data_IF_801769068022
#
_entry.id   IF_801769068022
#
_cell.length_a   1.000
_cell.length_b   1.000
_cell.length_c   1.000
_cell.angle_alpha   90.00
_cell.angle_beta   90.00
_cell.angle_gamma   90.00
#
_symmetry.space_group_name_H-M   'P 1'
#
loop_
_entity.id
_entity.type
_entity.pdbx_description
1 polymer ?
#
# COMPACT_ATOMS: atom_id res chain seq x y z
N UNK A 1 -6.77 2.88 15.23
CA UNK A 1 -7.53 4.58 16.00
C UNK A 1 -8.75 3.73 15.00
N UNK A 2 -9.82 3.44 15.05
CA UNK A 2 -11.12 2.39 14.21
C UNK A 2 -11.66 4.40 13.44
N UNK A 3 -11.35 4.54 12.35
CA UNK A 3 -11.82 5.67 11.63
C UNK A 3 -13.67 5.76 11.81
N UNK A 4 -13.77 7.18 12.54
CA UNK A 4 -15.54 7.47 12.32
C UNK A 4 -16.15 7.18 10.72
N UNK A 5 -17.47 6.42 10.61
CA UNK A 5 -17.99 6.93 9.76
C UNK A 5 -18.10 8.60 9.24
N UNK A 6 -18.16 8.85 7.65
CA UNK A 6 -18.47 10.59 7.16
C UNK A 6 -19.34 10.09 6.42
N UNK A 7 -20.75 10.50 6.54
CA UNK A 7 -21.65 10.45 5.28
C UNK A 7 -21.04 11.26 4.06
N UNK A 8 -20.54 12.09 4.09
CA UNK A 8 -19.95 13.29 2.88
C UNK A 8 -18.65 11.92 2.27
N UNK A 9 -18.44 11.12 2.65
CA UNK A 9 -17.42 10.39 2.41
C UNK A 9 -17.74 9.27 1.44
N UNK A 10 -18.68 8.93 2.38
CA UNK A 10 -19.71 7.67 1.09
C UNK A 10 -20.37 8.81 0.03
N UNK A 11 -20.77 9.68 -0.02
CA UNK A 11 -21.57 10.32 -0.94
C UNK A 11 -20.18 10.66 -2.11
N UNK A 12 -18.92 11.27 -1.33
CA UNK A 12 -18.01 12.09 -2.34
C UNK A 12 -17.61 10.70 -3.43
N UNK A 13 -17.56 9.62 -2.38
CA UNK A 13 -17.23 8.29 -3.54
C UNK A 13 -17.94 7.53 -4.15
N UNK A 14 -19.67 7.70 -4.44
CA UNK A 14 -20.10 7.72 -5.42
C UNK A 14 -20.71 8.13 -6.23
N UNK A 15 -19.96 9.63 -6.01
CA UNK A 15 -20.30 10.80 -6.96
C UNK A 15 -18.64 10.82 -7.91
N UNK A 16 -17.95 9.60 -7.84
CA UNK A 16 -16.35 9.95 -8.30
C UNK A 16 -15.93 8.88 -8.79
N UNK A 17 -16.90 7.92 -9.48
CA UNK A 17 -16.79 6.32 -10.34
C UNK A 17 -15.95 6.23 -10.87
N UNK A 18 -15.56 7.61 -11.79
CA UNK A 18 -13.68 7.65 -12.37
C UNK A 18 -12.45 8.01 -11.80
N UNK A 19 -12.54 8.01 -10.53
CA UNK A 19 -11.69 8.27 -9.60
C UNK A 19 -11.66 6.61 -8.71
N UNK A 20 -12.84 6.48 -8.11
CA UNK A 20 -13.37 5.91 -7.33
C UNK A 20 -13.38 3.90 -8.15
N UNK A 21 -12.76 3.29 -7.76
CA UNK A 21 -13.21 1.86 -8.43
C UNK A 21 -13.61 1.28 -6.96
N UNK A 22 -15.28 0.75 -7.04
CA UNK A 22 -15.44 0.24 -5.76
C UNK A 22 -16.31 -1.00 -6.08
N UNK A 23 -15.00 -2.39 -5.37
CA UNK A 23 -15.92 -3.84 -5.62
C UNK A 23 -15.73 -4.03 -6.79
N UNK A 24 -14.67 -3.94 -8.00
CA UNK A 24 -15.00 -4.61 -8.75
C UNK A 24 -14.94 -6.20 -9.31
N UNK A 25 -15.71 -6.76 -10.06
CA UNK A 25 -15.64 -8.19 -10.22
C UNK A 25 -14.51 -8.78 -10.06
N UNK A 26 -14.02 -9.61 -9.54
CA UNK A 26 -13.06 -10.50 -9.25
C UNK A 26 -13.13 -11.63 -10.60
N UNK A 27 -13.65 -11.47 -11.43
CA UNK A 27 -13.69 -12.16 -12.45
C UNK A 27 -13.17 -11.60 -13.50
N UNK A 28 -13.21 -9.90 -13.72
CA UNK A 28 -12.92 -9.34 -14.71
C UNK A 28 -12.01 -8.05 -14.21
N UNK A 29 -10.59 -8.65 -15.21
CA UNK A 29 -9.56 -7.54 -14.56
C UNK A 29 -9.75 -6.16 -14.68
N UNK A 30 -9.22 -5.20 -14.15
CA UNK A 30 -9.32 -3.71 -14.24
C UNK A 30 -8.75 -3.28 -15.61
N UNK A 31 -9.14 -2.46 -16.62
CA UNK A 31 -8.53 -1.69 -17.57
C UNK A 31 -7.69 -0.26 -17.04
N UNK A 32 -6.46 -0.74 -16.01
CA UNK A 32 -5.85 0.36 -15.66
C UNK A 32 -5.53 1.02 -16.46
N UNK A 33 -5.02 1.10 -17.87
CA UNK A 33 -4.91 1.92 -18.75
C UNK A 33 -5.63 3.34 -19.17
N UNK A 34 -7.07 2.35 -19.39
CA UNK A 34 -8.21 3.19 -19.60
C UNK A 34 -8.51 4.14 -18.43
N UNK A 35 -8.64 3.66 -17.13
CA UNK A 35 -8.40 4.57 -16.45
C UNK A 35 -7.39 5.43 -15.75
N UNK A 36 -5.87 5.27 -16.30
CA UNK A 36 -5.09 6.20 -16.10
C UNK A 36 -5.14 7.32 -17.30
N UNK A 37 -5.92 6.62 -18.06
CA UNK A 37 -5.41 7.18 -19.90
C UNK A 37 -4.16 7.27 -20.72
N UNK A 38 -3.09 6.30 -19.61
CA UNK A 38 -1.66 5.59 -20.65
C UNK A 38 -1.28 4.54 -19.74
N UNK A 39 -0.49 4.38 -20.11
CA UNK A 39 0.41 2.74 -19.69
C UNK A 39 1.59 2.61 -18.85
N UNK A 40 1.82 4.15 -18.10
CA UNK A 40 2.91 4.14 -16.91
C UNK A 40 2.64 3.63 -15.96
N UNK A 41 4.22 2.54 -15.29
CA UNK A 41 3.72 1.77 -14.17
C UNK A 41 3.21 2.46 -13.20
N UNK A 42 2.53 1.18 -12.47
CA UNK A 42 1.77 1.48 -11.13
C UNK A 42 2.63 0.96 -10.22
N UNK A 43 2.31 1.39 -8.91
CA UNK A 43 2.90 1.53 -7.77
C UNK A 43 1.51 1.08 -6.57
N UNK A 44 1.26 0.07 -5.60
CA UNK A 44 0.15 0.05 -5.08
C UNK A 44 0.47 0.45 -3.28
N UNK A 45 -0.36 0.92 -3.10
CA UNK A 45 -0.54 0.62 -1.50
C UNK A 45 -1.29 -0.17 -0.99
N UNK A 46 -1.04 -0.90 -0.03
CA UNK A 46 -2.08 -1.80 0.33
C UNK A 46 -2.72 -1.53 1.95
N UNK A 47 -3.97 -0.68 2.42
CA UNK A 47 -4.55 -0.13 3.50
C UNK A 47 -4.08 1.08 3.76
N UNK A 48 -3.84 1.97 2.39
CA UNK A 48 -3.85 3.63 2.34
C UNK A 48 -4.02 4.02 3.54
N UNK A 49 -5.05 3.55 4.07
CA UNK A 49 -5.96 4.01 5.19
C UNK A 49 -6.24 6.06 5.25
N UNK A 50 -5.81 7.07 5.42
CA UNK A 50 -6.37 8.45 5.14
C UNK A 50 -5.50 8.95 3.85
N UNK A 51 -4.48 8.12 3.70
CA UNK A 51 -3.97 7.86 1.99
C UNK A 51 -2.90 9.40 2.10
N UNK A 52 -2.13 9.79 3.28
CA UNK A 52 -0.95 10.92 3.05
C UNK A 52 0.13 10.07 2.17
N UNK A 53 0.57 9.22 2.78
CA UNK A 53 1.63 8.64 2.14
C UNK A 53 1.22 8.63 0.41
N UNK A 54 0.24 7.81 -0.18
CA UNK A 54 0.27 7.45 -1.50
C UNK A 54 -0.28 8.76 -2.21
N UNK A 55 -0.81 9.87 -1.40
CA UNK A 55 -0.92 11.04 -2.43
C UNK A 55 0.02 12.30 -2.45
N UNK A 56 1.46 12.02 -1.10
CA UNK A 56 2.23 12.38 -1.56
C UNK A 56 2.94 11.89 -2.52
N UNK A 57 3.12 10.56 -2.78
CA UNK A 57 4.06 10.22 -3.62
C UNK A 57 3.39 10.25 -5.14
N UNK A 58 1.77 9.89 -5.12
CA UNK A 58 1.55 10.62 -6.85
C UNK A 58 1.70 12.31 -6.93
N UNK A 59 2.09 13.40 -5.93
CA UNK A 59 2.28 14.78 -6.12
C UNK A 59 3.67 14.78 -6.37
N UNK A 60 4.51 14.42 -5.71
CA UNK A 60 5.83 13.96 -6.36
C UNK A 60 6.84 13.39 -7.71
N UNK A 61 5.42 12.21 -8.25
CA UNK A 61 5.94 11.49 -8.91
C UNK A 61 4.75 11.45 -9.67
N UNK A 62 4.22 12.74 -10.98
CA UNK A 62 3.23 12.35 -11.74
C UNK A 62 3.46 12.05 -13.09
N UNK A 63 4.68 11.04 -13.30
CA UNK A 63 4.96 10.28 -14.60
C UNK A 63 5.06 8.71 -13.67
N UNK A 64 4.27 8.92 -12.78
CA UNK A 64 3.97 7.25 -12.35
C UNK A 64 2.98 7.02 -12.13
N UNK A 65 1.79 6.34 -11.83
CA UNK A 65 0.47 5.67 -11.70
C UNK A 65 0.71 5.04 -10.17
N UNK A 66 -0.49 5.41 -9.62
CA UNK A 66 -0.73 4.69 -8.51
C UNK A 66 -1.69 4.26 -7.87
N UNK A 67 -2.33 3.46 -6.87
CA UNK A 67 -3.13 3.13 -6.51
C UNK A 67 -3.68 2.89 -5.04
N UNK A 68 -4.47 3.20 -4.59
CA UNK A 68 -4.70 3.40 -3.15
C UNK A 68 -5.81 2.00 -3.02
N UNK A 69 -5.41 0.81 -2.57
CA UNK A 69 -5.72 0.04 -2.26
C UNK A 69 -6.69 -0.13 -0.85
N UNK A 70 -7.78 0.20 -0.49
CA UNK A 70 -8.54 0.62 0.75
C UNK A 70 -10.09 -0.76 0.61
N UNK A 71 -10.41 -0.95 1.79
CA UNK A 71 -11.38 -1.34 2.34
C UNK A 71 -12.59 -0.77 3.03
N UNK A 72 -11.96 0.80 3.69
CA UNK A 72 -12.92 1.40 4.35
C UNK A 72 -13.03 2.06 3.38
N UNK A 73 -14.38 2.33 3.01
CA UNK A 73 -15.47 3.63 2.43
C UNK A 73 -15.14 4.88 2.83
N UNK A 74 -14.90 5.12 3.95
CA UNK A 74 -15.04 6.83 4.65
C UNK A 74 -13.42 6.62 4.05
N UNK A 75 -12.35 5.81 4.66
CA UNK A 75 -11.06 5.85 4.61
C UNK A 75 -10.66 6.84 2.81
N UNK A 76 -11.30 5.39 1.70
CA UNK A 76 -11.37 6.14 0.18
C UNK A 76 -12.11 7.56 -0.32
N UNK A 77 -12.84 8.06 1.27
CA UNK A 77 -13.28 9.47 0.49
C UNK A 77 -12.49 10.28 1.18
N UNK A 78 -11.26 10.06 2.08
CA UNK A 78 -10.33 11.10 2.29
C UNK A 78 -9.26 11.22 1.52
N UNK A 79 -9.19 10.02 1.23
CA UNK A 79 -8.10 9.78 -0.47
C UNK A 79 -8.55 10.57 -1.40
N UNK A 80 -9.71 10.59 -1.96
CA UNK A 80 -10.65 11.30 -2.88
C UNK A 80 -10.69 12.65 -2.75
N UNK A 81 -11.22 12.73 -1.21
CA UNK A 81 -10.93 14.68 -1.34
C UNK A 81 -10.05 15.17 -1.83
N UNK A 82 -8.71 14.42 -1.43
CA UNK A 82 -7.19 14.59 -1.45
C UNK A 82 -6.76 14.83 -2.92
N UNK A 83 -6.80 14.01 -3.48
CA UNK A 83 -6.69 13.73 -4.77
C UNK A 83 -7.40 14.75 -5.56
N UNK A 84 -9.11 15.22 -5.46
CA UNK A 84 -9.22 16.11 -6.03
C UNK A 84 -8.81 17.59 -5.87
N UNK A 85 -8.40 18.17 -4.56
CA UNK A 85 -8.00 19.28 -3.74
C UNK A 85 -6.66 19.39 -4.60
N UNK A 86 -5.82 17.96 -5.20
CA UNK A 86 -4.43 18.78 -5.61
C UNK A 86 -4.41 18.53 -7.32
N UNK A 87 -5.75 17.99 -7.16
CA UNK A 87 -5.21 17.33 -8.89
C UNK A 87 -4.47 16.12 -9.47
N UNK A 88 -4.63 15.17 -8.22
CA UNK A 88 -4.01 13.81 -8.64
C UNK A 88 -4.85 12.96 -9.66
N UNK A 89 -4.34 13.23 -11.38
CA UNK A 89 -4.72 12.43 -11.63
C UNK A 89 -3.84 11.38 -11.70
N UNK A 90 -3.17 11.09 -12.04
CA UNK A 90 -1.52 9.91 -11.55
C UNK A 90 -2.82 8.87 -10.44
N UNK A 91 -3.12 9.15 -9.48
CA UNK A 91 -3.73 8.85 -8.39
C UNK A 91 -5.16 7.66 -8.36
N UNK A 92 -5.66 6.94 -8.75
CA UNK A 92 -6.68 5.76 -8.63
C UNK A 92 -6.92 5.57 -7.33
N UNK A 93 -8.10 5.10 -6.77
CA UNK A 93 -8.61 4.31 -5.65
C UNK A 93 -9.51 3.24 -6.13
N UNK A 94 -9.06 2.22 -5.55
CA UNK A 94 -9.35 0.85 -5.69
C UNK A 94 -10.09 0.29 -4.08
N UNK A 95 -11.39 0.40 -3.90
CA UNK A 95 -11.94 -0.34 -2.67
C UNK A 95 -12.39 -1.71 -2.73
N UNK A 96 -11.20 -2.39 -2.84
CA UNK A 96 -11.33 -3.79 -2.27
C UNK A 96 -10.56 -4.46 -1.78
N UNK A 97 -10.70 -5.78 -1.42
CA UNK A 97 -9.92 -6.80 -0.08
C UNK A 97 -8.56 -6.82 -0.94
N UNK A 98 -7.27 -7.16 -0.33
CA UNK A 98 -5.78 -7.16 -0.73
C UNK A 98 -5.72 -8.89 -0.81
N UNK A 99 -6.72 -9.74 -0.15
CA UNK A 99 -7.05 -11.09 -0.65
C UNK A 99 -7.18 -10.88 -2.49
N UNK A 100 -8.08 -9.94 -2.87
CA UNK A 100 -8.18 -10.23 -4.46
C UNK A 100 -7.44 -9.59 -5.49
N UNK A 101 -6.16 -8.64 -4.82
CA UNK A 101 -5.07 -8.25 -5.43
C UNK A 101 -4.82 -8.34 -6.60
N UNK A 102 -4.36 -10.22 -7.16
CA UNK A 102 -4.19 -10.51 -8.52
C UNK A 102 -5.44 -10.67 -9.33
N UNK A 103 -6.44 -10.59 -8.86
CA UNK A 103 -7.83 -9.88 -9.78
C UNK A 103 -7.99 -8.60 -10.24
N UNK A 104 -7.67 -8.12 -9.22
CA UNK A 104 -7.50 -6.51 -9.51
C UNK A 104 -6.74 -6.23 -10.83
N UNK A 105 -5.27 -6.57 -10.54
CA UNK A 105 -4.20 -5.78 -11.63
C UNK A 105 -3.82 -7.51 -12.42
N UNK A 106 -3.74 -6.81 -13.81
CA UNK A 106 -2.75 -7.87 -14.68
C UNK A 106 -1.60 -8.74 -13.83
N UNK A 107 -1.34 -9.37 -14.37
CA UNK A 107 0.27 -10.26 -14.04
C UNK A 107 1.10 -9.30 -14.76
N UNK A 108 2.54 -9.19 -14.02
CA UNK A 108 3.84 -8.35 -14.12
C UNK A 108 3.26 -6.70 -14.82
N UNK A 109 2.31 -6.03 -14.02
CA UNK A 109 2.00 -5.32 -14.16
C UNK A 109 2.39 -3.47 -13.11
N UNK A 110 2.89 -4.04 -12.03
CA UNK A 110 3.21 -3.18 -10.72
C UNK A 110 4.73 -3.43 -10.25
N UNK A 111 5.04 -2.13 -9.88
CA UNK A 111 6.61 -2.08 -9.26
C UNK A 111 6.67 -2.62 -8.24
N UNK A 112 5.66 -1.74 -7.33
CA UNK A 112 6.01 -1.28 -5.67
C UNK A 112 4.66 -2.05 -5.47
N UNK A 113 4.77 -2.56 -4.17
CA UNK A 113 4.13 -2.87 -3.78
C UNK A 113 4.29 -2.49 -2.04
N UNK A 114 3.35 -1.12 -1.53
CA UNK A 114 4.04 -0.54 -0.13
C UNK A 114 2.50 -1.15 0.85
N UNK A 115 2.91 -1.78 1.93
CA UNK A 115 2.65 -2.00 2.77
C UNK A 115 3.00 -1.13 4.45
N UNK A 116 2.47 -0.43 4.79
CA UNK A 116 2.97 0.72 6.10
C UNK A 116 1.28 0.73 6.50
N UNK A 117 2.64 -0.21 8.03
CA UNK A 117 1.74 0.19 9.11
C UNK A 117 0.31 -0.78 9.33
N UNK A 118 0.73 -2.09 8.43
CA UNK A 118 -0.56 -3.17 8.48
C UNK A 118 -0.76 -3.80 10.01
N UNK A 119 -1.88 -3.82 9.75
CA UNK A 119 -2.51 -4.87 11.11
C UNK A 119 -2.00 -6.17 11.52
N UNK A 120 -1.23 -5.81 12.63
CA UNK A 120 -0.39 -6.77 12.93
C UNK A 120 -0.97 -8.19 13.87
N UNK A 121 -2.04 -8.28 13.57
CA UNK A 121 -2.74 -9.91 14.24
C UNK A 121 -1.99 -10.76 15.18
N UNK A 122 -1.91 -10.19 16.52
CA UNK A 122 -0.80 -10.89 17.73
C UNK A 122 -1.49 -12.22 17.75
N UNK A 123 -2.73 -12.48 17.89
CA UNK A 123 -3.14 -13.90 18.26
C UNK A 123 -2.94 -14.66 16.92
N UNK A 124 -2.40 -16.20 17.32
CA UNK A 124 -1.74 -16.99 16.42
C UNK A 124 -2.77 -17.57 15.36
N UNK A 125 -4.28 -17.76 16.01
CA UNK A 125 -4.83 -18.54 14.67
C UNK A 125 -6.08 -16.89 14.29
N UNK A 126 -5.09 -15.98 14.02
CA UNK A 126 -5.45 -14.64 12.71
C UNK A 126 -4.07 -14.38 12.28
N UNK A 127 -2.85 -15.26 12.14
CA UNK A 127 -1.66 -15.34 11.33
C UNK A 127 -2.28 -14.99 10.15
N UNK A 128 -2.89 -15.88 9.38
CA UNK A 128 -3.76 -15.85 8.07
C UNK A 128 -4.00 -14.59 7.58
N UNK A 129 -4.01 -13.52 8.39
CA UNK A 129 -4.68 -12.46 8.50
C UNK A 129 -3.58 -11.29 7.89
N UNK A 130 -2.11 -11.57 8.22
CA UNK A 130 -1.24 -10.67 8.30
C UNK A 130 -1.22 -10.45 6.93
N UNK A 131 -1.07 -9.15 6.20
CA UNK A 131 -0.42 -9.35 4.60
C UNK A 131 0.45 -9.89 4.30
N UNK A 132 1.32 -10.01 5.16
CA UNK A 132 2.54 -10.77 4.78
C UNK A 132 2.95 -12.05 4.96
N UNK A 133 1.59 -12.70 5.43
CA UNK A 133 1.64 -14.33 5.38
C UNK A 133 1.70 -14.98 3.92
N UNK A 134 2.08 -15.84 3.62
CA UNK A 134 2.46 -16.47 2.22
C UNK A 134 1.26 -16.84 1.31
N UNK A 135 0.30 -16.22 1.98
CA UNK A 135 -0.68 -16.54 0.66
C UNK A 135 -1.34 -15.25 -0.02
N UNK A 136 -0.92 -14.11 0.94
CA UNK A 136 -0.72 -12.86 0.09
C UNK A 136 0.38 -12.36 -0.45
N UNK A 137 1.71 -13.01 -0.05
CA UNK A 137 2.76 -12.61 -0.89
C UNK A 137 3.04 -13.68 -1.84
N UNK A 138 2.22 -15.12 -2.06
CA UNK A 138 1.82 -15.73 -4.09
C UNK A 138 1.35 -14.64 -4.34
N UNK A 139 0.43 -13.94 -4.22
CA UNK A 139 -0.42 -12.86 -5.07
C UNK A 139 0.51 -11.38 -5.14
N UNK A 140 0.89 -11.64 -4.72
CA UNK A 140 1.77 -10.10 -4.80
C UNK A 140 3.01 -10.38 -5.96
N UNK A 141 3.42 -11.94 -5.79
CA UNK A 141 4.51 -12.75 -6.83
C UNK A 141 3.79 -12.31 -8.16
N UNK A 142 2.33 -12.79 -8.31
CA UNK A 142 1.87 -12.66 -9.59
C UNK A 142 1.41 -10.93 -9.88
N UNK A 143 1.63 -10.36 -9.16
CA UNK A 143 1.14 -8.63 -9.57
C UNK A 143 2.33 -7.85 -9.97
N UNK A 144 3.47 -8.41 -9.17
CA UNK A 144 4.57 -7.52 -9.30
C UNK A 144 5.16 -8.03 -10.85
N UNK A 145 6.12 -6.68 -11.09
CA UNK A 145 6.57 -6.96 -12.31
C UNK A 145 8.25 -8.02 -11.83
N UNK A 146 8.97 -8.22 -12.52
CA UNK A 146 10.09 -9.26 -12.48
C UNK A 146 11.17 -7.94 -11.48
N UNK A 147 11.37 -7.13 -11.68
CA UNK A 147 11.89 -6.17 -11.01
C UNK A 147 11.35 -5.42 -9.89
N UNK A 148 10.15 -6.25 -9.66
CA UNK A 148 9.56 -5.10 -8.40
C UNK A 148 9.44 -5.70 -6.98
N UNK A 149 8.87 -4.83 -6.08
CA UNK A 149 9.59 -5.28 -4.61
C UNK A 149 8.29 -4.87 -4.09
N UNK A 150 8.31 -5.35 -3.03
CA UNK A 150 7.71 -5.06 -1.64
C UNK A 150 7.97 -4.10 -0.63
N UNK A 151 7.60 -2.75 -0.44
CA UNK A 151 8.32 -1.74 0.73
C UNK A 151 7.11 -1.96 2.04
N UNK A 152 7.98 -2.34 3.26
CA UNK A 152 7.31 -2.65 4.03
C UNK A 152 7.52 -2.22 5.47
N UNK A 153 7.13 -1.18 6.32
CA UNK A 153 6.91 -0.33 7.31
C UNK A 153 5.82 -0.77 8.27
N UNK A 154 6.49 -0.74 9.61
CA UNK A 154 5.57 -0.93 10.77
C UNK A 154 6.25 -0.49 12.07
N UNK A 155 5.67 -0.22 13.12
CA UNK A 155 5.76 0.42 14.41
C UNK A 155 6.24 -0.95 15.59
N UNK A 156 5.59 -1.70 14.59
CA UNK A 156 5.02 -3.35 15.86
C UNK A 156 6.15 -4.25 15.20
N UNK A 157 7.22 -4.39 16.82
CA UNK A 157 8.40 -5.35 16.51
C UNK A 157 7.88 -6.77 16.49
N UNK A 158 6.28 -7.28 16.70
CA UNK A 158 6.02 -8.50 16.69
C UNK A 158 5.91 -8.86 15.32
N UNK A 159 5.09 -7.77 14.79
CA UNK A 159 4.31 -7.70 13.05
C UNK A 159 6.42 -7.87 12.42
N UNK A 160 7.29 -7.01 12.61
CA UNK A 160 8.13 -6.76 11.89
C UNK A 160 8.96 -8.48 12.22
N UNK A 161 9.54 -8.96 13.14
CA UNK A 161 10.32 -9.74 13.16
C UNK A 161 9.23 -11.53 12.59
N UNK A 162 8.08 -11.11 12.86
CA UNK A 162 7.09 -12.50 11.56
C UNK A 162 7.17 -12.17 10.41
N UNK A 163 7.20 -10.35 9.78
CA UNK A 163 7.35 -10.51 8.15
C UNK A 163 8.58 -11.10 7.94
N UNK A 164 9.95 -10.61 8.49
CA UNK A 164 11.10 -11.38 7.98
C UNK A 164 10.88 -12.41 7.94
N UNK A 165 10.85 -13.54 8.97
CA UNK A 165 10.22 -14.86 8.72
C UNK A 165 9.49 -15.26 8.00
N UNK A 166 8.13 -14.62 7.43
CA UNK A 166 7.61 -14.77 6.51
C UNK A 166 7.97 -14.85 5.10
N UNK A 167 8.87 -13.58 4.95
CA UNK A 167 9.47 -13.42 3.49
C UNK A 167 10.48 -14.28 3.16
N UNK A 168 11.40 -14.15 3.82
CA UNK A 168 12.67 -15.08 4.04
C UNK A 168 12.25 -16.74 4.03
N UNK A 169 11.29 -17.40 4.68
CA UNK A 169 10.92 -18.59 4.21
C UNK A 169 9.86 -18.91 2.71
N UNK A 170 9.82 -17.38 2.42
CA UNK A 170 8.88 -17.42 1.42
C UNK A 170 10.03 -17.80 0.24
N UNK A 171 10.98 -17.36 0.48
CA UNK A 171 12.03 -17.23 -0.54
C UNK A 171 12.46 -15.92 -1.41
N UNK A 172 11.93 -14.84 -0.75
CA UNK A 172 12.36 -13.70 -0.67
C UNK A 172 13.33 -12.96 -0.84
N UNK A 173 14.53 -12.02 -1.21
CA UNK A 173 15.59 -11.60 -1.10
C UNK A 173 15.41 -9.98 -0.47
N UNK A 174 16.21 -9.13 0.04
CA UNK A 174 16.25 -8.93 0.87
C UNK A 174 17.12 -7.36 0.93
N UNK A 175 17.28 -6.32 0.29
CA UNK A 175 17.83 -5.21 -0.26
C UNK A 175 17.83 -4.55 0.94
N UNK A 176 17.19 -4.30 1.54
CA UNK A 176 16.88 -3.19 2.47
C UNK A 176 16.62 -3.72 3.88
N UNK A 177 16.95 -3.61 4.99
CA UNK A 177 16.18 -4.17 6.56
C UNK A 177 16.87 -2.78 7.69
N UNK A 178 16.16 -1.72 8.04
CA UNK A 178 16.56 -1.51 9.10
C UNK A 178 15.63 -1.32 10.40
N UNK A 179 16.07 -1.57 11.39
CA UNK A 179 15.27 -1.62 12.80
C UNK A 179 15.23 -0.33 13.51
N UNK A 180 15.58 0.84 12.55
CA UNK A 180 15.36 2.16 13.23
C UNK A 180 15.56 3.50 12.28
N UNK A 181 14.63 2.69 11.27
CA UNK A 181 14.63 4.04 10.15
C UNK A 181 14.80 5.34 10.22
N UNK A 182 13.84 5.77 10.96
CA UNK A 182 14.57 7.43 11.52
C UNK A 182 15.82 7.90 11.78
N UNK A 183 16.57 7.18 12.38
CA UNK A 183 18.18 6.91 12.48
C UNK A 183 19.12 6.25 11.77
N UNK A 184 18.79 6.08 10.46
CA UNK A 184 19.36 6.01 9.26
C UNK A 184 20.26 6.86 8.45
N UNK A 185 20.77 6.63 7.37
CA UNK A 185 21.49 7.02 7.23
C UNK A 185 21.05 8.69 6.50
N UNK A 186 21.42 9.95 6.23
CA UNK A 186 20.49 10.59 5.64
C UNK A 186 19.68 10.73 4.34
N UNK A 187 20.89 9.58 3.56
CA UNK A 187 20.13 9.67 2.32
C UNK A 187 18.84 8.36 1.98
N UNK A 188 18.73 7.85 3.52
CA UNK A 188 17.53 7.16 2.78
C UNK A 188 16.63 7.76 3.69
N UNK A 189 16.70 8.28 5.13
CA UNK A 189 15.60 9.16 6.06
C UNK A 189 15.06 10.36 5.12
N UNK A 190 15.75 11.23 4.11
CA UNK A 190 15.39 12.36 3.23
C UNK A 190 14.64 11.27 1.91
N UNK A 191 14.19 10.19 1.68
CA UNK A 191 13.50 9.70 0.60
C UNK A 191 12.07 9.14 1.17
N UNK A 192 12.17 8.78 2.63
CA UNK A 192 11.05 8.57 3.46
C UNK A 192 9.38 9.37 3.45
N UNK A 193 8.82 8.98 2.52
CA UNK A 193 7.41 9.72 3.21
C UNK A 193 7.52 8.93 4.01
N UNK A 194 7.00 9.86 5.25
CA UNK A 194 6.36 9.05 6.31
C UNK A 194 4.91 9.17 6.03
N UNK A 195 3.92 8.22 6.98
CA UNK A 195 2.54 8.23 7.19
C UNK A 195 2.04 9.06 7.85
N UNK A 196 0.73 9.74 7.90
CA UNK A 196 0.38 10.39 9.30
C UNK A 196 0.59 9.54 10.44
N UNK A 197 0.46 8.74 10.73
CA UNK A 197 0.90 7.95 11.56
C UNK A 197 2.25 7.87 12.01
N UNK A 198 3.51 7.23 11.29
CA UNK A 198 4.44 7.74 11.45
C UNK A 198 5.11 8.58 12.06
N UNK A 199 4.11 9.94 11.37
CA UNK A 199 5.25 11.46 11.92
C UNK A 199 4.77 11.50 13.45
N UNK A 200 3.49 10.75 14.17
CA UNK A 200 3.13 10.80 15.09
C UNK A 200 3.54 9.93 16.15
N UNK A 201 4.08 8.92 15.87
CA UNK A 201 4.65 7.83 16.56
C UNK A 201 6.40 7.90 16.57
N UNK A 202 7.11 8.60 15.61
CA UNK A 202 8.38 9.02 15.67
C UNK A 202 8.51 10.16 16.36
N UNK A 203 7.77 10.95 16.49
CA UNK A 203 7.87 11.92 17.46
C UNK A 203 7.87 11.52 18.92
N UNK A 204 7.55 10.24 19.19
CA UNK A 204 7.69 9.71 20.67
C UNK A 204 8.90 9.11 21.05
N UNK A 205 9.55 8.96 19.76
CA UNK A 205 11.45 7.68 20.11
C UNK A 205 10.55 6.48 19.83
N UNK A 206 9.98 6.42 19.23
CA UNK A 206 9.67 4.59 18.71
C UNK A 206 10.53 4.32 17.90
N UNK A 207 11.08 3.39 17.96
CA UNK A 207 12.03 2.81 16.30
C UNK A 207 11.11 2.59 15.19
N UNK A 208 10.89 2.88 14.17
CA UNK A 208 10.40 2.07 12.90
C UNK A 208 10.82 1.52 12.09
N UNK A 209 9.75 0.17 12.01
CA UNK A 209 11.10 -1.16 11.38
C UNK A 209 10.77 -0.82 9.96
N UNK A 210 11.83 -0.99 8.82
CA UNK A 210 11.79 -1.59 7.22
C UNK A 210 12.37 -2.23 6.82
N UNK A 211 11.39 -3.08 5.78
CA UNK A 211 12.02 -3.57 4.37
C UNK A 211 11.57 -3.83 3.35
N UNK A 212 12.84 -3.84 2.44
CA UNK A 212 12.51 -3.81 1.48
C UNK A 212 12.80 -5.40 0.92
N UNK A 213 11.92 -6.22 0.24
CA UNK A 213 12.00 -7.46 -0.48
C UNK A 213 11.29 -7.47 -1.79
N UNK A 214 11.94 -8.37 -2.22
CA UNK A 214 11.55 -8.49 -4.00
C UNK A 214 11.67 -10.51 -3.98
N UNK A 215 11.38 -10.81 -4.79
CA UNK A 215 11.03 -12.24 -5.70
C UNK A 215 11.88 -12.85 -6.22
N UNK A 216 13.27 -12.32 -6.49
CA UNK A 216 14.35 -12.42 -7.03
C UNK A 216 14.42 -13.64 -7.78
N UNK A 217 14.56 -13.51 -9.00
CA UNK A 217 14.47 -14.28 -10.27
C UNK A 217 15.02 -15.48 -10.63
#
# INVERSE_FOLDING_TARGET
>A
MRLRNKPWAVKLVNEHPESVLQNPDPEKKIDWAARFGNDNTIEIEVGSGKGHFITTLAENNPDKNYVALELQTTAAGIILRTKLEKGLDNLQILRGDAADINCFFPENSTNVIYLNFSDPWPKTRHEKRRLTYKSFLAKYQQVLTKDGHIEFKTDNSGLFAYSVQSMNNFGMHFDFVSVDLHHEKPEIVEKNIETEYEHKFAAKGNPIYALHADFEA
#
